data_IF_427243354777
#
_entry.id   IF_427243354777
#
_cell.length_a   1.000
_cell.length_b   1.000
_cell.length_c   1.000
_cell.angle_alpha   90.00
_cell.angle_beta   90.00
_cell.angle_gamma   90.00
#
_symmetry.space_group_name_H-M   'P 1'
#
loop_
_entity.id
_entity.type
_entity.pdbx_description
1 polymer ?
#
# COMPACT_ATOMS: atom_id res chain seq x y z
N UNK A 1 -66.30 34.91 42.84
CA UNK A 1 -65.84 35.05 41.41
C UNK A 1 -64.74 36.11 41.14
N UNK A 2 -63.58 34.71 40.54
CA UNK A 2 -62.03 34.75 40.35
C UNK A 2 -61.53 36.06 39.46
N UNK A 3 -60.85 36.06 40.29
CA UNK A 3 -59.20 37.28 39.79
C UNK A 3 -58.28 35.93 39.10
N UNK A 4 -58.16 35.93 38.00
CA UNK A 4 -56.70 34.75 37.47
C UNK A 4 -56.11 35.68 35.97
N UNK A 5 -54.92 35.83 37.09
CA UNK A 5 -53.56 36.27 36.55
C UNK A 5 -53.56 35.70 34.85
N UNK A 6 -53.29 36.56 33.68
CA UNK A 6 -53.06 34.98 32.30
C UNK A 6 -51.48 36.16 32.13
N UNK A 7 -50.63 35.41 32.31
CA UNK A 7 -48.89 35.73 31.88
C UNK A 7 -48.72 35.52 30.55
N UNK A 8 -48.04 36.23 29.67
CA UNK A 8 -47.96 36.40 28.44
C UNK A 8 -46.31 35.68 28.16
N UNK A 9 -46.35 34.67 27.87
CA UNK A 9 -45.56 33.92 27.27
C UNK A 9 -44.44 34.26 26.22
N UNK A 10 -43.84 35.04 26.01
CA UNK A 10 -43.24 35.25 24.87
C UNK A 10 -41.88 34.29 24.62
N UNK A 11 -41.86 33.02 23.66
CA UNK A 11 -40.78 32.67 23.22
C UNK A 11 -39.76 33.00 23.11
N UNK A 12 -38.53 33.19 22.95
CA UNK A 12 -37.51 33.49 22.45
C UNK A 12 -36.59 32.25 22.10
N UNK A 13 -36.68 31.75 20.53
CA UNK A 13 -36.03 31.14 19.75
C UNK A 13 -34.36 31.62 19.63
N UNK A 14 -33.95 31.17 20.58
CA UNK A 14 -32.38 31.05 20.62
C UNK A 14 -31.51 30.30 20.09
N UNK A 15 -31.27 30.52 19.00
CA UNK A 15 -31.06 29.95 17.49
C UNK A 15 -29.48 29.25 18.39
N UNK A 16 -28.98 28.05 18.69
CA UNK A 16 -27.76 27.90 18.91
C UNK A 16 -26.79 27.34 17.90
N UNK A 17 -25.98 28.16 16.59
CA UNK A 17 -25.19 27.57 16.15
C UNK A 17 -23.78 26.88 16.78
N UNK A 18 -23.86 25.44 16.67
CA UNK A 18 -22.69 24.67 17.29
C UNK A 18 -21.81 24.95 15.87
N UNK A 19 -20.78 25.43 16.06
CA UNK A 19 -19.58 25.65 15.42
C UNK A 19 -19.10 24.73 15.37
N UNK A 20 -18.98 23.43 15.14
CA UNK A 20 -17.96 22.11 15.24
C UNK A 20 -16.76 22.38 14.54
N UNK A 21 -15.93 22.68 15.66
CA UNK A 21 -14.50 22.67 15.36
C UNK A 21 -13.82 21.53 16.01
N UNK A 22 -14.11 20.12 15.54
CA UNK A 22 -13.61 19.09 15.91
C UNK A 22 -11.81 18.97 15.50
N UNK A 23 -11.26 19.75 16.27
CA UNK A 23 -9.90 19.29 16.51
C UNK A 23 -9.90 18.14 17.75
N UNK A 24 -9.77 17.13 17.53
CA UNK A 24 -10.16 16.09 18.15
C UNK A 24 -9.53 14.93 17.56
N UNK A 25 -8.47 14.12 18.32
CA UNK A 25 -8.75 12.55 18.28
C UNK A 25 -9.23 12.40 19.25
N UNK A 26 -10.09 11.44 18.82
CA UNK A 26 -10.77 10.61 19.91
C UNK A 26 -10.49 9.69 20.19
N UNK A 27 -9.37 9.94 21.65
CA UNK A 27 -8.55 8.52 22.41
C UNK A 27 -10.06 7.77 22.87
N UNK A 28 -10.38 6.47 21.84
CA UNK A 28 -11.22 5.56 22.89
C UNK A 28 -12.23 4.91 22.15
N UNK A 29 -12.13 5.69 20.88
CA UNK A 29 -12.93 4.66 19.78
C UNK A 29 -12.54 3.60 18.70
N UNK A 30 -13.54 2.58 18.98
CA UNK A 30 -12.56 1.06 18.47
C UNK A 30 -12.20 1.42 17.22
N UNK A 31 -11.32 0.56 16.59
CA UNK A 31 -10.67 0.77 15.37
C UNK A 31 -12.35 0.19 13.87
N UNK A 32 -12.27 0.95 12.83
CA UNK A 32 -13.01 0.66 12.18
C UNK A 32 -12.99 1.03 11.19
N UNK A 33 -13.45 0.20 9.45
CA UNK A 33 -13.36 0.33 8.23
C UNK A 33 -14.31 1.02 7.72
N UNK A 34 -13.70 2.64 7.81
CA UNK A 34 -14.46 3.23 7.48
C UNK A 34 -14.61 3.10 5.87
N UNK A 35 -16.44 3.85 5.47
CA UNK A 35 -16.56 3.74 4.19
C UNK A 35 -15.72 4.90 3.32
N UNK A 36 -14.80 4.66 2.04
CA UNK A 36 -14.59 5.01 1.20
C UNK A 36 -14.94 5.87 -0.13
N UNK A 37 -14.99 7.26 0.14
CA UNK A 37 -15.92 8.05 -0.97
C UNK A 37 -15.24 9.05 -1.30
N UNK A 38 -15.65 9.53 -2.95
CA UNK A 38 -15.01 10.41 -3.81
C UNK A 38 -15.14 11.61 -2.85
N UNK A 39 -16.63 12.14 -2.35
CA UNK A 39 -17.52 12.92 -1.81
C UNK A 39 -16.68 13.54 -1.08
N UNK A 40 -15.72 12.86 0.02
CA UNK A 40 -15.20 13.32 1.18
C UNK A 40 -14.50 14.29 0.97
N UNK A 41 -14.11 15.45 1.65
CA UNK A 41 -13.53 16.62 1.59
C UNK A 41 -12.25 16.32 1.57
N UNK A 42 -11.36 17.44 0.95
CA UNK A 42 -10.01 17.42 1.00
C UNK A 42 -9.59 18.52 2.52
N UNK A 43 -8.58 17.80 2.79
CA UNK A 43 -7.91 18.54 3.64
C UNK A 43 -7.28 19.85 3.73
N UNK A 44 -7.53 20.74 4.55
CA UNK A 44 -7.12 22.07 4.13
C UNK A 44 -5.50 22.10 4.20
N UNK A 45 -5.23 21.18 5.37
CA UNK A 45 -3.70 21.37 5.09
C UNK A 45 -3.04 19.29 5.20
N UNK A 46 -2.09 19.45 4.66
CA UNK A 46 -1.32 17.90 5.02
C UNK A 46 -1.33 17.25 6.43
N UNK A 47 -1.59 16.29 6.75
CA UNK A 47 -0.81 15.73 7.76
C UNK A 47 -0.48 14.17 8.33
N UNK A 48 0.81 14.08 8.26
CA UNK A 48 1.78 12.99 8.47
C UNK A 48 0.78 12.29 9.31
N UNK A 49 0.90 12.23 10.57
CA UNK A 49 0.24 11.49 11.33
C UNK A 49 -1.34 11.55 11.30
N UNK A 50 -2.25 12.14 10.41
CA UNK A 50 -3.56 11.53 10.07
C UNK A 50 -3.85 10.42 9.27
N UNK A 51 -2.37 10.47 8.28
CA UNK A 51 -2.49 8.89 7.64
C UNK A 51 -1.91 8.06 8.18
N UNK A 52 -0.86 8.25 9.11
CA UNK A 52 -0.60 6.88 9.92
C UNK A 52 -1.89 6.67 10.71
N UNK A 53 -2.38 7.22 11.70
CA UNK A 53 -3.66 7.11 12.37
C UNK A 53 -4.48 5.91 11.36
N UNK A 54 -5.08 6.86 10.37
CA UNK A 54 -5.84 5.93 9.30
C UNK A 54 -5.33 4.84 8.64
N UNK A 55 -4.59 4.22 8.09
CA UNK A 55 -3.85 3.02 8.13
C UNK A 55 -3.57 2.15 9.27
N UNK A 56 -3.34 2.41 10.46
CA UNK A 56 -3.11 1.83 11.41
C UNK A 56 -5.08 1.27 12.13
N UNK A 57 -5.88 2.06 12.59
CA UNK A 57 -7.00 2.05 13.11
C UNK A 57 -7.51 1.51 11.64
N UNK A 58 -7.41 1.38 10.17
CA UNK A 58 -8.24 0.16 9.61
C UNK A 58 -7.88 -1.13 9.14
N UNK A 59 -6.10 -0.91 9.55
CA UNK A 59 -5.46 -2.49 9.47
C UNK A 59 -6.15 -3.39 10.73
N UNK A 60 -5.98 -2.89 11.92
CA UNK A 60 -6.59 -3.16 13.12
C UNK A 60 -8.01 -3.99 12.49
N UNK A 61 -8.82 -2.92 12.70
CA UNK A 61 -10.20 -2.83 12.36
C UNK A 61 -10.26 -3.97 10.96
N UNK A 62 -9.85 -4.63 10.09
CA UNK A 62 -9.70 -5.44 8.99
C UNK A 62 -9.14 -6.51 9.94
N UNK A 63 -8.12 -6.47 10.86
CA UNK A 63 -7.72 -7.82 11.22
C UNK A 63 -9.24 -8.13 12.69
N UNK A 64 -9.08 -7.87 13.00
CA UNK A 64 -10.58 -8.28 14.10
C UNK A 64 -11.77 -8.39 13.74
N UNK A 65 -12.13 -7.89 12.32
CA UNK A 65 -12.80 -8.35 11.41
C UNK A 65 -13.22 -9.90 10.47
N UNK A 66 -11.92 -9.72 9.85
CA UNK A 66 -11.35 -10.99 9.09
C UNK A 66 -10.74 -12.17 9.79
N UNK A 67 -10.22 -12.06 10.52
CA UNK A 67 -8.79 -12.86 10.92
C UNK A 67 -8.38 -13.30 9.66
N UNK A 68 -7.68 -11.98 8.48
CA UNK A 68 -7.12 -12.50 6.97
C UNK A 68 -6.26 -11.19 7.04
N UNK A 69 -5.57 -11.46 5.98
CA UNK A 69 -4.67 -9.84 5.55
C UNK A 69 -4.69 -10.25 4.28
N UNK A 70 -4.97 -9.17 3.89
CA UNK A 70 -4.92 -8.56 2.53
C UNK A 70 -3.86 -7.91 1.81
N UNK A 71 -3.57 -7.53 0.68
CA UNK A 71 -2.45 -7.07 -0.03
C UNK A 71 -2.78 -5.16 -0.20
N UNK A 72 -4.35 -5.26 0.15
CA UNK A 72 -4.57 -3.39 -0.11
C UNK A 72 -4.38 -2.64 1.51
N UNK A 73 -4.47 -3.91 2.39
CA UNK A 73 -4.77 -3.18 3.50
C UNK A 73 -3.92 -3.47 4.79
N UNK A 74 -3.53 -4.97 5.11
CA UNK A 74 -2.65 -5.02 6.61
C UNK A 74 -1.51 -5.33 6.02
N UNK A 75 -1.06 -6.21 4.72
CA UNK A 75 0.31 -6.19 3.96
C UNK A 75 0.73 -4.78 3.70
N UNK A 76 -0.09 -3.62 3.02
CA UNK A 76 0.42 -2.42 3.12
C UNK A 76 0.44 -1.71 3.73
N UNK A 77 -0.24 -1.71 5.25
CA UNK A 77 0.18 -1.35 6.59
C UNK A 77 1.33 -1.21 7.36
N UNK A 78 1.50 -2.95 7.55
CA UNK A 78 3.18 -3.17 7.82
C UNK A 78 4.20 -2.78 7.48
N UNK A 79 4.07 -2.82 6.08
CA UNK A 79 5.30 -2.20 5.35
C UNK A 79 5.24 -0.56 5.32
N UNK A 80 4.45 0.03 5.06
CA UNK A 80 4.35 1.46 5.20
C UNK A 80 4.92 2.20 6.85
N UNK A 81 4.47 1.05 7.91
CA UNK A 81 4.59 2.22 9.00
C UNK A 81 6.17 1.44 9.60
N UNK A 82 5.99 0.32 8.77
CA UNK A 82 7.67 0.01 9.81
C UNK A 82 8.83 0.51 8.94
N UNK A 83 8.86 1.40 8.02
CA UNK A 83 9.83 2.62 7.77
C UNK A 83 9.77 3.80 8.59
N UNK A 84 8.66 3.81 9.83
CA UNK A 84 8.50 5.06 10.61
C UNK A 84 9.43 5.04 11.50
N UNK A 85 10.00 6.47 12.14
CA UNK A 85 11.02 6.08 13.59
C UNK A 85 10.12 5.80 14.79
N UNK A 86 8.56 6.33 15.09
CA UNK A 86 7.99 5.14 15.59
C UNK A 86 7.07 4.80 15.22
N UNK A 87 6.86 3.44 15.71
CA UNK A 87 5.39 2.84 14.78
C UNK A 87 4.19 3.21 15.47
N UNK A 88 2.83 2.86 14.99
CA UNK A 88 1.77 3.50 15.47
C UNK A 88 1.37 2.17 16.72
N UNK A 89 -0.04 2.74 17.52
CA UNK A 89 -0.20 1.89 18.70
C UNK A 89 -0.38 -0.02 18.27
N UNK A 90 -1.00 0.07 16.66
CA UNK A 90 -1.71 -1.56 16.42
C UNK A 90 -0.40 -1.97 15.74
N UNK A 91 0.68 -1.40 15.28
CA UNK A 91 1.58 -2.18 14.67
C UNK A 91 1.63 -3.75 14.86
N UNK A 92 2.66 -3.44 16.37
CA UNK A 92 2.40 -4.51 17.06
C UNK A 92 1.55 -6.00 17.18
N UNK A 93 0.37 -5.25 17.19
CA UNK A 93 -0.97 -6.62 17.43
C UNK A 93 -1.17 -6.73 16.20
N UNK A 94 -0.85 -6.09 15.07
CA UNK A 94 -1.31 -6.38 13.52
C UNK A 94 0.22 -7.46 13.28
N UNK A 95 1.39 -7.17 13.61
CA UNK A 95 2.19 -7.96 13.29
C UNK A 95 2.40 -9.11 14.21
N UNK A 96 2.19 -9.26 15.15
CA UNK A 96 1.87 -10.58 16.12
C UNK A 96 0.58 -11.63 15.30
N UNK A 97 -0.30 -10.45 14.58
CA UNK A 97 -1.94 -11.50 14.01
C UNK A 97 -1.13 -12.36 12.55
N UNK A 98 -0.08 -11.68 11.85
CA UNK A 98 0.74 -12.02 11.06
C UNK A 98 1.48 -13.25 11.59
N UNK A 99 2.46 -13.14 12.43
CA UNK A 99 3.27 -14.20 13.03
C UNK A 99 2.14 -15.64 13.23
N UNK A 100 1.40 -15.35 13.86
CA UNK A 100 0.20 -16.07 13.88
C UNK A 100 -0.37 -16.95 12.88
N UNK A 101 -0.79 -15.91 11.86
CA UNK A 101 -1.03 -16.86 10.35
C UNK A 101 0.27 -17.66 9.85
N UNK A 102 1.72 -17.67 9.63
CA UNK A 102 2.49 -18.11 9.38
C UNK A 102 3.24 -19.21 10.25
N UNK A 103 2.79 -19.15 12.03
CA UNK A 103 3.45 -20.03 12.38
C UNK A 103 2.58 -21.11 13.47
N UNK A 104 1.33 -20.44 13.43
CA UNK A 104 -0.10 -21.35 13.69
C UNK A 104 -1.00 -21.88 12.55
N UNK A 105 -1.69 -20.75 11.90
CA UNK A 105 -2.36 -21.88 10.75
C UNK A 105 -1.97 -22.34 9.42
N UNK A 106 -0.99 -21.91 9.45
CA UNK A 106 -0.49 -22.82 7.90
C UNK A 106 -0.11 -24.38 8.41
N UNK A 107 0.82 -24.45 9.57
CA UNK A 107 0.48 -25.75 10.27
C UNK A 107 -0.37 -26.53 10.51
N UNK A 108 -1.39 -25.78 10.75
CA UNK A 108 -2.71 -26.85 11.49
C UNK A 108 -3.43 -26.84 9.99
N UNK A 109 -3.82 -25.95 9.08
CA UNK A 109 -4.95 -25.89 8.41
C UNK A 109 -4.16 -25.34 6.95
N UNK A 110 -2.74 -25.19 6.47
CA UNK A 110 -1.79 -24.83 4.96
C UNK A 110 -2.26 -23.65 4.86
N UNK A 111 -1.71 -22.84 4.15
CA UNK A 111 -1.64 -21.57 3.58
C UNK A 111 -3.13 -21.69 2.80
N UNK A 112 -4.04 -20.04 2.64
CA UNK A 112 -5.26 -20.05 2.03
C UNK A 112 -4.90 -20.26 0.33
N UNK A 113 -3.39 -19.58 0.11
CA UNK A 113 -3.14 -19.25 -1.47
C UNK A 113 -1.65 -19.41 -1.16
N UNK A 114 -0.92 -19.43 -2.32
CA UNK A 114 -0.17 -19.43 -2.58
C UNK A 114 0.58 -17.69 -2.81
N UNK A 115 -0.78 -17.34 -3.24
CA UNK A 115 -0.53 -15.17 -3.03
C UNK A 115 -0.14 -14.44 -1.66
N UNK A 116 -1.29 -15.93 -0.36
CA UNK A 116 -0.69 -15.21 1.10
C UNK A 116 0.51 -15.72 1.32
N UNK A 117 1.42 -16.12 1.04
CA UNK A 117 2.40 -16.54 1.02
C UNK A 117 3.81 -16.10 0.71
N UNK A 118 3.57 -15.81 -0.66
CA UNK A 118 4.34 -14.39 -1.15
C UNK A 118 4.38 -13.70 -0.65
N UNK A 119 2.94 -12.74 -0.60
CA UNK A 119 3.03 -11.44 0.37
C UNK A 119 3.38 -11.32 2.07
N UNK A 120 3.38 -12.55 2.77
CA UNK A 120 3.43 -12.95 4.17
C UNK A 120 5.31 -12.79 3.74
N UNK A 121 5.71 -13.30 2.83
CA UNK A 121 7.26 -13.50 2.67
C UNK A 121 7.97 -12.08 3.04
N UNK A 122 7.04 -11.18 1.74
CA UNK A 122 7.81 -9.81 1.25
C UNK A 122 7.26 -9.30 2.70
N UNK A 123 6.35 -9.12 3.37
CA UNK A 123 5.67 -8.46 4.61
C UNK A 123 7.00 -8.63 5.51
N UNK A 124 7.18 -9.62 5.98
CA UNK A 124 8.00 -9.80 7.29
C UNK A 124 9.65 -9.55 6.95
N UNK A 125 10.05 -10.27 5.85
CA UNK A 125 11.03 -9.69 5.53
C UNK A 125 11.74 -8.07 5.43
N UNK A 126 10.13 -7.31 4.33
CA UNK A 126 10.90 -5.87 4.80
C UNK A 126 10.59 -4.93 5.49
N UNK A 127 9.36 -5.90 6.85
CA UNK A 127 9.22 -5.11 8.25
C UNK A 127 10.92 -5.56 8.94
N UNK A 128 10.89 -6.93 8.87
CA UNK A 128 12.17 -6.74 9.62
C UNK A 128 13.59 -6.20 9.52
N UNK A 129 13.66 -5.68 7.57
CA UNK A 129 14.77 -4.74 7.28
C UNK A 129 14.40 -3.40 7.79
N UNK A 130 13.18 -3.47 7.60
CA UNK A 130 12.97 -1.82 8.22
C UNK A 130 13.16 -0.89 9.52
N UNK A 131 12.65 -2.27 9.60
CA UNK A 131 13.27 -2.09 12.07
C UNK A 131 14.41 -2.50 12.28
N UNK A 132 15.75 -2.70 11.01
CA UNK A 132 17.05 -2.89 11.20
C UNK A 132 17.52 -4.17 12.04
N UNK A 133 16.16 -5.17 12.45
CA UNK A 133 16.00 -6.35 13.09
C UNK A 133 16.47 -7.35 12.11
N UNK A 134 17.35 -8.87 12.70
CA UNK A 134 17.54 -9.47 11.94
C UNK A 134 16.30 -10.42 11.43
N UNK A 135 16.84 -11.28 10.70
CA UNK A 135 15.35 -11.69 9.59
C UNK A 135 15.12 -12.92 10.89
N UNK A 136 13.58 -12.56 11.08
CA UNK A 136 13.13 -13.27 12.34
C UNK A 136 12.40 -14.75 11.93
N UNK A 137 12.03 -15.28 12.60
CA UNK A 137 11.90 -16.97 12.51
C UNK A 137 10.35 -17.44 11.67
N UNK A 138 9.94 -16.17 11.77
CA UNK A 138 8.58 -15.51 10.47
C UNK A 138 8.80 -15.64 9.40
N UNK A 139 9.73 -14.73 9.31
CA UNK A 139 9.86 -14.05 7.97
C UNK A 139 11.13 -15.21 7.33
N UNK A 140 11.85 -15.91 8.02
CA UNK A 140 12.18 -17.18 7.38
C UNK A 140 11.01 -18.55 7.04
N UNK A 141 10.23 -18.85 8.14
CA UNK A 141 9.49 -19.95 7.95
C UNK A 141 8.23 -19.28 6.27
N UNK A 142 8.02 -17.79 6.29
CA UNK A 142 7.54 -17.25 5.33
C UNK A 142 8.25 -17.39 4.11
N UNK A 143 9.40 -17.10 3.98
CA UNK A 143 10.26 -17.35 2.62
C UNK A 143 10.57 -18.86 2.50
N UNK A 144 10.36 -19.51 3.17
CA UNK A 144 11.03 -21.43 2.88
C UNK A 144 9.77 -21.45 2.18
N UNK A 145 8.71 -21.15 2.97
CA UNK A 145 6.78 -21.72 2.04
C UNK A 145 6.80 -21.21 0.82
N UNK A 146 7.54 -19.71 0.48
CA UNK A 146 7.24 -19.18 -0.53
C UNK A 146 8.23 -19.98 -1.87
N UNK A 147 9.10 -20.93 -1.30
CA UNK A 147 10.08 -21.49 -2.44
C UNK A 147 9.32 -22.93 -2.61
N UNK A 148 8.66 -23.46 -1.24
CA UNK A 148 7.76 -24.55 -1.71
C UNK A 148 6.57 -24.35 -2.36
N UNK A 149 6.16 -23.36 -2.58
CA UNK A 149 5.14 -22.72 -3.82
C UNK A 149 5.59 -22.34 -5.19
N UNK A 150 6.93 -22.07 -5.30
CA UNK A 150 7.45 -21.99 -6.51
C UNK A 150 6.87 -22.56 -7.75
N UNK A 151 6.82 -22.80 -9.05
CA UNK A 151 6.41 -23.51 -10.00
C UNK A 151 7.19 -23.81 -10.87
N UNK A 152 7.49 -24.94 -11.12
CA UNK A 152 8.63 -25.53 -11.99
C UNK A 152 9.10 -24.39 -13.03
N UNK A 153 8.41 -23.44 -13.77
CA UNK A 153 8.47 -22.31 -14.74
C UNK A 153 9.34 -21.03 -13.87
N UNK A 154 9.09 -21.27 -12.50
CA UNK A 154 9.82 -20.08 -11.50
C UNK A 154 9.46 -18.81 -11.31
N UNK A 155 7.69 -18.77 -11.61
CA UNK A 155 6.55 -18.05 -10.57
C UNK A 155 5.79 -18.66 -9.65
N UNK A 156 4.62 -18.14 -9.68
CA UNK A 156 3.86 -18.41 -8.82
C UNK A 156 2.70 -17.97 -9.41
N UNK A 157 1.63 -19.22 -8.32
CA UNK A 157 0.20 -19.16 -8.77
C UNK A 157 -0.53 -17.89 -7.97
N UNK A 158 -1.35 -17.25 -8.86
CA UNK A 158 -2.01 -15.83 -8.33
C UNK A 158 -3.11 -15.94 -8.11
N UNK A 159 -3.68 -15.02 -7.73
CA UNK A 159 -5.24 -14.58 -7.41
C UNK A 159 -5.50 -14.04 -8.76
N UNK A 160 -6.56 -13.81 -9.18
CA UNK A 160 -6.83 -13.73 -10.17
C UNK A 160 -8.74 -13.11 -10.30
N UNK A 161 -8.81 -12.23 -9.49
CA UNK A 161 -10.04 -12.02 -8.95
C UNK A 161 -10.54 -10.93 -9.50
N UNK A 162 -10.08 -10.14 -10.86
CA UNK A 162 -10.26 -9.11 -11.61
C UNK A 162 -10.37 -7.87 -10.34
N UNK A 163 -9.35 -7.56 -9.98
CA UNK A 163 -9.02 -6.39 -8.95
C UNK A 163 -7.31 -6.00 -8.76
N UNK A 164 -7.57 -5.40 -10.01
CA UNK A 164 -6.12 -5.29 -10.22
C UNK A 164 -5.47 -3.82 -8.99
N UNK A 165 -4.72 -3.40 -8.91
CA UNK A 165 -2.88 -3.92 -9.42
C UNK A 165 -2.58 -5.12 -9.14
N UNK A 166 -3.01 -5.70 -7.83
CA UNK A 166 -2.34 -6.88 -6.73
C UNK A 166 -3.33 -8.06 -6.85
N UNK A 167 -4.41 -8.48 -7.58
CA UNK A 167 -4.77 -9.63 -7.79
C UNK A 167 -5.66 -9.57 -9.51
N UNK A 168 -4.40 -9.86 -10.26
CA UNK A 168 -4.88 -9.25 -11.58
C UNK A 168 -4.07 -10.60 -12.45
N UNK A 169 -2.98 -10.97 -12.52
CA UNK A 169 -1.88 -11.77 -12.91
C UNK A 169 -0.90 -12.52 -12.05
N UNK A 170 -0.45 -13.62 -12.50
CA UNK A 170 0.63 -14.66 -11.81
C UNK A 170 2.35 -13.52 -11.93
N UNK A 171 1.87 -12.35 -12.78
CA UNK A 171 3.16 -11.85 -13.18
C UNK A 171 3.57 -10.71 -11.43
N UNK A 172 2.60 -10.45 -11.38
CA UNK A 172 2.61 -10.15 -9.84
C UNK A 172 3.29 -10.09 -9.00
N UNK A 173 2.84 -11.65 -8.74
CA UNK A 173 3.04 -12.89 -7.38
C UNK A 173 5.17 -12.58 -7.46
N UNK A 174 5.19 -12.72 -9.40
CA UNK A 174 6.81 -12.90 -9.64
C UNK A 174 7.92 -11.65 -8.97
N UNK A 175 7.04 -10.46 -9.11
CA UNK A 175 7.61 -9.01 -8.66
C UNK A 175 7.64 -8.51 -7.21
N UNK A 176 6.66 -9.15 -6.43
CA UNK A 176 6.73 -9.23 -5.41
C UNK A 176 7.63 -10.60 -5.17
N UNK A 177 7.38 -11.54 -5.05
CA UNK A 177 8.82 -12.47 -4.58
C UNK A 177 10.36 -11.81 -4.72
N UNK A 178 10.17 -10.99 -5.89
CA UNK A 178 11.80 -10.63 -5.76
C UNK A 178 11.72 -9.14 -4.89
N UNK A 179 10.78 -8.56 -4.08
CA UNK A 179 10.92 -7.98 -3.45
C UNK A 179 11.20 -8.15 -1.92
N UNK A 180 10.55 -9.61 -2.06
CA UNK A 180 10.96 -10.63 -0.71
C UNK A 180 12.60 -10.72 -0.53
N UNK A 181 13.13 -11.45 -1.52
CA UNK A 181 14.46 -11.73 -1.64
C UNK A 181 15.05 -10.75 -1.39
N UNK A 182 15.00 -9.51 -2.43
CA UNK A 182 15.89 -8.49 -2.82
C UNK A 182 15.75 -7.83 -0.69
N UNK A 183 14.92 -7.57 -0.20
CA UNK A 183 14.98 -7.30 1.21
C UNK A 183 15.96 -8.17 2.53
N UNK A 184 15.90 -9.65 1.73
CA UNK A 184 16.67 -10.64 3.02
C UNK A 184 17.84 -10.77 2.77
N UNK A 185 18.17 -10.80 4.02
CA UNK A 185 19.84 -10.93 4.64
C UNK A 185 20.95 -11.65 3.72
N UNK A 186 22.31 -11.17 3.46
CA UNK A 186 22.92 -12.31 2.80
C UNK A 186 23.27 -13.51 3.15
N UNK A 187 23.09 -13.92 4.59
CA UNK A 187 23.45 -15.49 5.19
C UNK A 187 22.34 -16.40 4.81
N UNK A 188 20.97 -15.49 4.58
CA UNK A 188 19.38 -16.12 4.33
C UNK A 188 19.87 -17.12 2.70
N UNK A 189 20.17 -16.04 1.92
CA UNK A 189 20.73 -16.06 0.40
C UNK A 189 21.73 -16.95 -0.24
N UNK A 190 22.77 -17.30 0.85
CA UNK A 190 23.79 -18.05 0.81
C UNK A 190 23.32 -19.50 0.35
N UNK A 191 22.20 -19.45 1.18
CA UNK A 191 21.23 -21.29 1.08
C UNK A 191 21.40 -21.89 -0.36
N UNK A 192 21.94 -23.16 -0.46
CA UNK A 192 22.27 -23.91 -1.94
C UNK A 192 20.38 -23.97 -2.49
N UNK A 193 18.99 -24.47 -1.78
CA UNK A 193 18.07 -24.13 -1.87
C UNK A 193 17.58 -22.90 -2.40
N UNK A 194 17.84 -21.53 -1.57
CA UNK A 194 17.51 -20.82 -1.65
C UNK A 194 17.87 -19.82 -3.32
N UNK A 195 19.59 -20.26 -3.69
CA UNK A 195 20.06 -19.69 -4.86
C UNK A 195 18.93 -20.06 -6.28
N UNK A 196 19.20 -21.74 -5.78
CA UNK A 196 18.39 -22.40 -6.89
C UNK A 196 16.74 -21.83 -7.03
N UNK A 197 16.31 -21.33 -6.19
CA UNK A 197 14.72 -21.03 -6.36
C UNK A 197 14.58 -19.07 -6.81
N UNK A 198 15.86 -18.31 -6.48
CA UNK A 198 16.44 -17.40 -7.24
C UNK A 198 16.88 -17.27 -8.62
N UNK A 199 17.16 -18.40 -8.96
CA UNK A 199 17.55 -18.51 -10.49
C UNK A 199 16.40 -19.05 -11.18
N UNK A 200 15.70 -19.36 -10.92
CA UNK A 200 14.35 -20.11 -11.43
C UNK A 200 13.59 -18.64 -11.16
N UNK A 201 13.29 -17.73 -10.44
CA UNK A 201 12.60 -16.75 -10.48
C UNK A 201 13.09 -15.23 -11.50
N UNK A 202 14.17 -15.37 -11.29
CA UNK A 202 15.51 -14.90 -12.41
C UNK A 202 15.10 -15.30 -13.99
N UNK A 203 15.13 -16.40 -14.11
CA UNK A 203 14.97 -17.33 -15.17
C UNK A 203 13.15 -16.84 -15.66
N UNK A 204 12.26 -16.97 -14.79
CA UNK A 204 10.71 -16.51 -14.91
C UNK A 204 11.01 -14.98 -15.15
N UNK A 205 11.29 -14.05 -14.86
CA UNK A 205 11.71 -12.57 -14.94
C UNK A 205 13.43 -12.45 -15.79
N UNK A 206 12.69 -13.31 -17.09
CA UNK A 206 13.89 -13.31 -18.32
C UNK A 206 13.75 -11.57 -19.24
N UNK A 207 15.01 -10.95 -19.56
CA UNK A 207 14.64 -9.78 -20.06
C UNK A 207 13.60 -9.42 -21.34
N UNK A 208 13.51 -10.88 -21.66
CA UNK A 208 12.15 -10.95 -23.09
C UNK A 208 10.37 -10.78 -22.36
N UNK A 209 10.48 -11.25 -20.97
CA UNK A 209 9.46 -11.30 -20.16
C UNK A 209 9.16 -10.30 -19.58
N UNK A 210 10.20 -9.34 -18.87
CA UNK A 210 10.33 -8.24 -17.98
C UNK A 210 9.63 -7.29 -19.56
N UNK A 211 10.02 -7.18 -20.66
CA UNK A 211 9.58 -5.90 -21.64
C UNK A 211 7.76 -6.45 -22.00
N UNK A 212 7.85 -7.82 -21.73
CA UNK A 212 6.03 -7.84 -21.77
C UNK A 212 5.10 -7.43 -20.42
N UNK A 213 5.54 -7.35 -19.00
CA UNK A 213 5.33 -6.89 -17.72
C UNK A 213 4.77 -5.70 -18.27
N UNK A 214 3.45 -5.31 -17.82
CA UNK A 214 2.44 -4.06 -17.30
C UNK A 214 3.98 -3.44 -16.73
N UNK A 215 3.41 -1.71 -16.71
CA UNK A 215 4.83 -0.53 -16.31
C UNK A 215 4.91 -1.02 -15.02
N UNK A 216 3.50 -0.82 -14.03
CA UNK A 216 3.45 -1.05 -12.86
C UNK A 216 4.07 -2.15 -12.50
N UNK A 217 3.88 -3.40 -12.91
CA UNK A 217 4.71 -4.69 -12.60
C UNK A 217 6.51 -4.34 -12.59
N UNK A 218 6.87 -3.71 -14.15
CA UNK A 218 8.35 -2.90 -13.94
C UNK A 218 8.89 -2.34 -13.18
N UNK A 219 7.77 -1.32 -12.77
CA UNK A 219 8.25 -0.16 -11.95
C UNK A 219 7.89 -0.99 -9.64
N UNK A 220 7.69 -2.19 -9.43
CA UNK A 220 7.68 -2.57 -8.64
C UNK A 220 9.04 -3.71 -8.99
N UNK A 221 9.38 -3.76 -9.75
CA UNK A 221 11.31 -4.20 -10.09
C UNK A 221 12.40 -3.12 -9.46
N UNK A 222 12.27 -1.95 -9.70
CA UNK A 222 12.70 -0.84 -9.44
C UNK A 222 12.90 -1.28 -8.17
N UNK A 223 12.06 -0.99 -6.77
CA UNK A 223 12.01 -1.25 -5.91
C UNK A 223 13.08 -2.66 -5.45
N UNK A 224 12.30 -3.71 -5.87
CA UNK A 224 13.43 -5.23 -5.70
C UNK A 224 15.10 -4.49 -5.91
N UNK A 225 15.11 -4.10 -7.34
CA UNK A 225 16.25 -3.26 -7.53
C UNK A 225 17.27 -2.34 -6.66
N UNK A 226 16.47 -1.66 -5.80
CA UNK A 226 16.94 -0.66 -4.91
C UNK A 226 17.37 -1.70 -3.54
N UNK A 227 16.90 -2.36 -3.50
CA UNK A 227 17.16 -3.03 -2.16
C UNK A 227 18.28 -3.52 -2.45
N UNK A 228 18.41 -5.01 -3.39
CA UNK A 228 19.75 -5.46 -3.81
C UNK A 228 19.45 -5.56 -5.04
N UNK A 229 20.67 -5.23 -6.04
CA UNK A 229 20.90 -5.34 -7.66
C UNK A 229 20.84 -6.61 -7.81
N UNK A 230 20.77 -6.35 -8.99
CA UNK A 230 20.60 -7.86 -10.04
C UNK A 230 18.77 -8.45 -10.69
N UNK A 231 17.85 -7.26 -10.48
CA UNK A 231 16.93 -7.45 -11.15
C UNK A 231 16.60 -6.86 -12.25
N UNK A 232 17.65 -5.61 -12.22
CA UNK A 232 17.06 -4.67 -13.96
C UNK A 232 18.55 -4.17 -13.94
N UNK A 233 18.85 -4.13 -15.39
CA UNK A 233 19.77 -3.32 -15.89
C UNK A 233 19.30 -2.14 -16.19
N UNK A 234 20.50 -1.26 -16.55
CA UNK A 234 20.66 -0.09 -16.75
C UNK A 234 19.58 0.87 -17.85
N UNK A 235 19.31 0.03 -18.97
CA UNK A 235 18.53 0.07 -19.46
C UNK A 235 17.22 0.05 -19.32
N UNK A 236 16.69 -0.96 -18.86
CA UNK A 236 15.30 -1.14 -18.15
C UNK A 236 15.18 -0.14 -17.25
N UNK A 237 15.87 -0.14 -16.27
CA UNK A 237 15.37 1.09 -15.19
C UNK A 237 15.39 2.08 -15.99
N UNK A 238 16.16 2.99 -17.13
CA UNK A 238 15.74 4.47 -17.52
C UNK A 238 14.78 4.06 -18.34
N UNK A 239 14.09 3.36 -18.88
CA UNK A 239 13.05 2.48 -19.96
C UNK A 239 11.78 2.75 -18.84
N UNK A 240 11.72 2.25 -17.55
CA UNK A 240 10.75 2.31 -16.58
C UNK A 240 10.90 3.57 -15.93
N UNK A 241 11.90 4.16 -15.65
CA UNK A 241 11.85 5.29 -15.29
C UNK A 241 10.86 6.56 -16.46
N UNK A 242 11.18 6.78 -17.11
CA UNK A 242 11.09 7.47 -18.36
C UNK A 242 9.26 7.30 -18.79
N UNK A 243 8.76 6.28 -18.98
CA UNK A 243 7.72 5.65 -18.84
C UNK A 243 6.64 6.04 -17.93
N UNK A 244 7.21 6.11 -16.50
CA UNK A 244 6.68 6.68 -15.13
C UNK A 244 5.92 8.13 -15.72
N UNK A 245 7.10 8.70 -15.51
CA UNK A 245 7.79 10.30 -16.07
C UNK A 245 6.53 10.45 -16.74
N UNK A 246 6.68 10.26 -18.08
CA UNK A 246 5.26 10.14 -19.05
C UNK A 246 4.19 10.27 -19.25
N UNK A 247 3.73 9.40 -18.03
CA UNK A 247 2.65 9.09 -17.31
C UNK A 247 1.75 10.43 -16.60
N UNK A 248 2.57 11.30 -16.01
CA UNK A 248 2.38 12.41 -15.04
C UNK A 248 1.28 13.06 -15.74
N UNK A 249 0.36 13.25 -14.97
CA UNK A 249 -0.62 14.50 -15.01
C UNK A 249 -0.36 15.63 -15.20
N UNK A 250 -1.17 16.91 -15.57
CA UNK A 250 -0.93 18.32 -15.86
C UNK A 250 -1.34 18.84 -13.96
N UNK A 251 -1.86 18.04 -13.06
CA UNK A 251 -2.17 18.56 -12.01
C UNK A 251 -0.83 18.10 -11.04
N UNK A 252 0.43 17.18 -11.76
CA UNK A 252 1.29 16.88 -11.14
C UNK A 252 1.00 15.19 -10.77
N UNK A 253 -0.50 14.41 -10.87
CA UNK A 253 -0.03 13.41 -9.68
C UNK A 253 -0.27 12.08 -11.13
N UNK A 254 -0.89 11.38 -10.61
CA UNK A 254 -0.24 10.13 -11.52
C UNK A 254 -1.39 9.05 -11.31
N UNK A 255 -2.42 8.20 -12.08
CA UNK A 255 -3.50 7.36 -11.74
C UNK A 255 -3.23 6.22 -11.52
N UNK A 256 -3.85 4.88 -11.25
CA UNK A 256 -3.41 3.67 -11.17
C UNK A 256 -3.72 2.89 -12.63
N UNK A 257 -4.93 3.05 -13.10
CA UNK A 257 -5.24 2.82 -14.63
C UNK A 257 -4.18 2.84 -15.75
N UNK A 258 -3.61 4.14 -15.49
CA UNK A 258 -2.47 4.17 -16.61
C UNK A 258 -1.08 3.03 -16.42
N UNK A 259 -1.04 2.72 -15.55
CA UNK A 259 -0.21 2.08 -14.90
C UNK A 259 0.32 0.51 -15.36
N UNK A 260 -1.08 0.15 -15.55
CA UNK A 260 -1.28 -1.30 -16.11
C UNK A 260 -2.44 -1.45 -16.93
N UNK A 261 -2.78 -0.10 -18.02
CA UNK A 261 -3.91 -0.56 -18.84
C UNK A 261 -4.73 -1.46 -18.61
N UNK A 262 -5.68 -2.19 -17.16
CA UNK A 262 -6.19 -2.69 -16.96
C UNK A 262 -7.63 -2.34 -17.56
N UNK A 263 -8.43 -3.46 -17.74
CA UNK A 263 -9.90 -3.47 -17.96
C UNK A 263 -10.62 -3.05 -17.04
N UNK A 264 -11.66 -2.89 -17.03
CA UNK A 264 -12.83 -3.14 -15.90
C UNK A 264 -13.61 -3.77 -16.09
N UNK A 265 -14.15 -4.97 -14.79
CA UNK A 265 -15.16 -5.69 -14.81
C UNK A 265 -16.31 -5.53 -15.05
N UNK A 266 -16.76 -4.75 -14.75
CA UNK A 266 -17.88 -4.45 -15.09
C UNK A 266 -18.16 -3.61 -16.46
N UNK A 267 -17.11 -3.97 -17.72
CA UNK A 267 -16.89 -3.12 -19.05
C UNK A 267 -17.21 -2.10 -19.11
N UNK A 268 -17.49 -0.85 -17.86
CA UNK A 268 -16.99 0.73 -18.07
C UNK A 268 -15.85 1.05 -18.50
N UNK A 269 -15.28 2.31 -19.15
CA UNK A 269 -14.52 2.52 -19.12
C UNK A 269 -13.11 3.37 -18.24
N UNK A 270 -12.01 2.85 -18.71
CA UNK A 270 -11.00 2.93 -17.28
C UNK A 270 -10.90 4.91 -17.24
N UNK A 271 -11.03 5.03 -15.94
CA UNK A 271 -10.29 6.38 -15.99
C UNK A 271 -9.31 6.89 -16.03
N UNK A 272 -8.66 7.39 -16.83
CA UNK A 272 -7.23 7.41 -17.36
C UNK A 272 -7.04 8.90 -17.40
N UNK A 273 -7.77 9.93 -17.21
CA UNK A 273 -7.27 11.23 -16.83
C UNK A 273 -6.81 11.44 -15.61
N UNK A 274 -8.20 10.89 -14.56
CA UNK A 274 -8.21 11.45 -13.30
C UNK A 274 -7.35 11.33 -12.18
N UNK A 275 -6.21 12.26 -11.66
CA UNK A 275 -5.15 11.61 -10.74
C UNK A 275 -5.76 10.68 -9.40
N UNK A 276 -5.14 10.09 -9.28
CA UNK A 276 -5.44 8.91 -7.78
C UNK A 276 -3.96 8.83 -6.85
N UNK A 277 -4.66 8.74 -5.39
CA UNK A 277 -3.54 8.38 -4.43
C UNK A 277 -2.53 6.89 -4.51
N UNK A 278 -3.13 6.07 -4.85
CA UNK A 278 -2.32 4.83 -5.18
C UNK A 278 -1.54 5.13 -6.47
N UNK A 279 -1.98 5.95 -7.65
CA UNK A 279 -0.71 5.95 -8.89
C UNK A 279 -0.14 6.84 -8.53
N UNK A 280 -0.50 7.98 -7.95
CA UNK A 280 0.63 9.16 -7.62
C UNK A 280 1.81 8.64 -6.21
N UNK A 281 1.05 8.25 -5.52
CA UNK A 281 1.98 7.74 -4.10
C UNK A 281 3.26 6.42 -4.85
N UNK A 282 2.50 5.93 -5.75
CA UNK A 282 3.26 4.43 -6.43
C UNK A 282 4.31 4.97 -7.26
N UNK A 283 3.94 5.86 -8.04
CA UNK A 283 4.45 6.77 -9.12
C UNK A 283 5.87 7.28 -8.15
N UNK A 284 5.57 8.33 -7.30
CA UNK A 284 7.00 8.65 -6.65
C UNK A 284 7.76 8.64 -5.95
N UNK A 285 7.03 6.66 -5.49
CA UNK A 285 7.77 5.85 -4.85
C UNK A 285 8.90 5.14 -5.63
N UNK A 286 8.32 4.47 -6.74
CA UNK A 286 9.21 4.29 -7.30
C UNK A 286 10.52 4.67 -7.83
N UNK A 287 10.22 6.02 -8.20
CA UNK A 287 11.04 7.23 -9.21
C UNK A 287 11.66 7.36 -8.24
N UNK A 288 11.49 7.27 -6.88
CA UNK A 288 12.83 7.34 -5.77
C UNK A 288 13.31 6.22 -5.49
N UNK A 289 12.41 4.90 -5.10
CA UNK A 289 13.39 3.78 -5.60
C UNK A 289 14.28 3.48 -6.62
N UNK A 290 14.06 4.02 -7.99
CA UNK A 290 15.58 4.18 -9.11
C UNK A 290 15.86 5.39 -9.00
N UNK A 291 16.09 5.68 -8.03
CA UNK A 291 17.56 6.67 -7.79
C UNK A 291 17.56 8.13 -7.98
N UNK A 292 16.04 8.79 -8.25
CA UNK A 292 15.90 10.15 -8.26
C UNK A 292 15.82 10.71 -7.29
N UNK A 293 16.28 12.25 -7.21
CA UNK A 293 16.24 12.96 -5.89
C UNK A 293 15.39 13.71 -5.89
N UNK A 294 14.40 14.01 -4.39
CA UNK A 294 13.60 14.78 -4.22
C UNK A 294 13.45 15.83 -4.75
N UNK A 295 14.44 16.63 -5.30
CA UNK A 295 14.36 17.97 -6.08
C UNK A 295 13.85 17.55 -7.81
N UNK A 296 13.86 16.60 -8.25
CA UNK A 296 13.45 16.08 -9.44
C UNK A 296 11.92 16.57 -9.90
N UNK A 297 12.11 17.13 -11.15
CA UNK A 297 10.51 18.21 -11.09
C UNK A 297 9.28 17.05 -11.25
N UNK A 298 9.42 15.69 -11.86
CA UNK A 298 8.02 15.02 -11.72
C UNK A 298 7.85 14.80 -10.13
N UNK A 299 8.92 13.95 -9.10
CA UNK A 299 8.84 13.92 -7.86
C UNK A 299 8.25 15.15 -7.11
N UNK A 300 8.88 16.49 -7.30
CA UNK A 300 8.02 17.68 -6.55
C UNK A 300 6.84 17.67 -6.92
N UNK A 301 6.28 17.76 -8.36
CA UNK A 301 5.26 17.51 -8.58
C UNK A 301 4.16 16.98 -7.66
N UNK A 302 4.57 15.42 -7.59
CA UNK A 302 3.76 14.46 -7.08
C UNK A 302 3.83 14.56 -5.54
N UNK A 303 4.63 15.07 -5.06
CA UNK A 303 4.64 15.21 -3.76
C UNK A 303 3.41 16.35 -3.22
N UNK A 304 3.76 17.43 -4.31
CA UNK A 304 2.68 18.48 -3.87
C UNK A 304 1.04 18.22 -4.55
N UNK A 305 1.04 17.30 -5.34
CA UNK A 305 -0.15 16.88 -5.46
C UNK A 305 -1.02 16.00 -4.70
N UNK A 306 0.21 15.33 -3.79
CA UNK A 306 -0.07 14.51 -2.54
C UNK A 306 -0.56 15.29 -1.18
N UNK A 307 0.26 16.03 -1.13
CA UNK A 307 0.27 17.10 -0.07
C UNK A 307 -1.32 17.82 -0.19
N UNK A 308 -1.78 18.15 -1.34
CA UNK A 308 -2.88 18.91 -2.24
C UNK A 308 -4.24 18.52 -1.54
N UNK A 309 -4.24 16.94 -1.94
CA UNK A 309 -5.22 16.26 -1.95
C UNK A 309 -5.29 15.18 -1.20
N UNK A 310 -4.76 15.26 0.46
CA UNK A 310 -5.08 14.48 1.41
C UNK A 310 -6.42 14.67 1.33
N UNK A 311 -7.23 13.54 1.70
CA UNK A 311 -8.69 13.96 2.58
C UNK A 311 -8.81 13.72 4.16
N UNK A 312 -9.71 14.31 4.43
CA UNK A 312 -9.89 14.88 5.64
C UNK A 312 -9.79 13.75 7.12
N UNK A 313 -10.64 12.59 6.48
CA UNK A 313 -9.56 11.14 7.20
C UNK A 313 -8.02 10.85 7.07
N UNK A 314 -6.90 11.68 6.65
CA UNK A 314 -5.64 11.34 6.24
C UNK A 314 -5.67 10.60 5.15
N UNK A 315 -6.45 9.93 4.64
CA UNK A 315 -5.87 8.80 3.16
C UNK A 315 -6.11 9.82 1.98
N UNK A 316 -6.14 9.44 1.10
CA UNK A 316 -5.60 9.42 -0.59
C UNK A 316 -6.64 8.70 -1.52
N UNK A 317 -7.85 9.29 -1.65
CA UNK A 317 -8.74 8.35 -2.42
C UNK A 317 -8.05 7.89 -3.05
N UNK A 318 -8.56 6.59 -4.06
CA UNK A 318 -8.09 5.76 -5.01
C UNK A 318 -9.85 5.51 -5.37
N UNK A 319 -9.89 5.72 -6.16
CA UNK A 319 -11.27 4.73 -7.40
C UNK A 319 -10.57 3.20 -7.64
N UNK A 320 -11.40 2.62 -7.73
CA UNK A 320 -11.16 0.79 -7.96
C UNK A 320 -11.17 0.81 -9.44
N UNK A 321 -10.22 0.64 -9.61
CA UNK A 321 -9.75 0.06 -11.37
C UNK A 321 -10.64 -0.89 -11.68
N UNK A 322 -11.52 -1.93 -11.03
CA UNK A 322 -11.95 -3.10 -11.24
C UNK A 322 -13.63 -2.73 -11.62
N UNK A 323 -14.32 -1.95 -10.63
CA UNK A 323 -15.98 -1.24 -10.40
C UNK A 323 -15.69 -0.73 -9.77
N UNK A 324 -17.09 0.08 -9.45
CA UNK A 324 -16.98 1.18 -8.41
C UNK A 324 -17.89 0.53 -7.40
N UNK A 325 -17.15 0.35 -6.34
CA UNK A 325 -18.07 -0.23 -5.11
C UNK A 325 -17.41 0.13 -3.88
N UNK A 326 -16.16 -0.64 -3.08
CA UNK A 326 -15.69 -0.25 -1.72
C UNK A 326 -14.49 0.53 -1.89
N UNK A 327 -13.67 0.69 -3.03
CA UNK A 327 -12.32 1.31 -3.62
C UNK A 327 -11.50 1.15 -1.98
N UNK A 328 -11.28 -0.20 -1.66
CA UNK A 328 -10.42 -0.42 -0.85
C UNK A 328 -8.81 -0.17 -1.03
N UNK A 329 -8.79 0.01 -2.66
CA UNK A 329 -7.37 0.53 -2.68
C UNK A 329 -7.31 1.45 -2.36
N UNK A 330 -7.77 2.75 -1.70
CA UNK A 330 -7.35 3.69 -0.79
C UNK A 330 -6.75 3.27 0.22
N UNK A 331 -6.93 2.20 1.09
CA UNK A 331 -5.77 1.82 1.75
C UNK A 331 -4.46 2.15 1.22
N UNK A 332 -4.50 0.70 0.10
CA UNK A 332 -3.21 1.02 -0.14
C UNK A 332 -2.43 1.92 -1.15
N UNK A 333 -3.47 2.61 -1.80
CA UNK A 333 -3.24 4.41 -1.71
C UNK A 333 -2.47 5.07 -1.06
N UNK A 334 -3.14 5.01 0.21
CA UNK A 334 -2.27 5.68 1.57
C UNK A 334 -1.12 5.28 1.88
N UNK A 335 -1.15 3.69 1.92
CA UNK A 335 0.38 3.27 2.17
C UNK A 335 1.92 3.85 1.18
N UNK A 336 1.05 3.92 0.13
CA UNK A 336 2.12 3.97 -0.85
C UNK A 336 2.61 5.87 -1.38
N UNK A 337 1.53 6.75 -0.50
CA UNK A 337 1.11 8.13 -0.26
C UNK A 337 2.31 8.45 0.69
N UNK A 338 2.21 7.67 1.63
CA UNK A 338 3.14 7.73 3.32
C UNK A 338 4.38 7.64 2.77
N UNK A 339 4.62 6.23 1.84
CA UNK A 339 5.93 5.72 2.12
C UNK A 339 6.78 6.94 0.90
N UNK A 340 6.20 7.59 0.03
CA UNK A 340 6.74 7.98 -0.92
C UNK A 340 6.75 9.43 -0.20
N UNK A 341 6.03 9.93 0.48
CA UNK A 341 6.64 11.55 1.41
C UNK A 341 7.61 10.75 2.14
N UNK A 342 7.72 9.89 3.18
CA UNK A 342 8.80 9.60 4.15
C UNK A 342 9.89 9.33 2.91
N UNK A 343 10.26 8.49 1.96
CA UNK A 343 11.16 8.51 1.10
C UNK A 343 11.69 10.36 0.39
N UNK A 344 10.97 10.67 0.66
CA UNK A 344 11.62 12.33 0.28
C UNK A 344 11.78 13.48 1.41
N UNK A 345 11.56 12.62 2.17
CA UNK A 345 11.87 13.39 3.82
C UNK A 345 10.75 14.73 3.83
N UNK A 346 9.61 13.61 3.51
CA UNK A 346 8.29 14.89 3.87
C UNK A 346 7.68 14.30 5.31
N UNK A 347 8.15 13.53 6.26
CA UNK A 347 7.78 12.58 7.24
C UNK A 347 7.46 13.53 8.16
N UNK A 348 7.63 13.34 9.85
CA UNK A 348 7.31 13.45 10.85
C UNK A 348 7.89 14.84 10.73
N UNK A 349 6.77 16.26 10.88
CA UNK A 349 7.40 17.26 11.73
C UNK A 349 8.01 17.10 12.75
N UNK A 350 9.40 17.49 12.89
CA UNK A 350 9.78 18.07 14.57
C UNK A 350 9.37 19.09 14.96
#
# INVERSE_FOLDING_TARGET
>A
MHVVNTRINSLIFVSALLAACSTGLVIGEEPQILKVSSEEAVASNYSHQRAVDFLDRTAMAWTKKYKCFTCHTNFAHLIAVSELDQQPEYFQKIRNSLNELVQTRWREKGPRWDAEVVMAAMTLTVVDRNLSEPLSQNARLALDQMWQVQQPHGGFDWLKCDWPPMESDDQYGAVVAAVAVSAAPATYLQQKQVQNGIEKLKSYLSQSRKQKLRLHHRAILLWAQSLRPGWMNQQEIDSTVAALTSLQRPDGGWNTPSLGKWGREDGSVPDLVTSDGYGTGFAVLMLTKAGLKSDNVAIRNGLAWLKKNQRQSGRWYTRSVSRDSRHFLTHAGTAMALMALQACGEGEEN
#
